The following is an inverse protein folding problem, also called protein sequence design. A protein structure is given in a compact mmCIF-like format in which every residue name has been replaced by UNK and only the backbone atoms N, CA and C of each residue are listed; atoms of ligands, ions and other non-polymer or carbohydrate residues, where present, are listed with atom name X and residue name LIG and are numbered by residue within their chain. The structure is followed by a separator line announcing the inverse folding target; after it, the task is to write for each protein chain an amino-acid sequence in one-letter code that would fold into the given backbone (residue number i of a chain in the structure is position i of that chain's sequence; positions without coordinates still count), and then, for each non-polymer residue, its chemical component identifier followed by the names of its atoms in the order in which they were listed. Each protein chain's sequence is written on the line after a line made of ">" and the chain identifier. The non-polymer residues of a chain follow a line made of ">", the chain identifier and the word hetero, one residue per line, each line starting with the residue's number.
data_IF_259596388524
#
_entry.id   IF_259596388524
#
_cell.length_a   1.000
_cell.length_b   1.000
_cell.length_c   1.000
_cell.angle_alpha   90.00
_cell.angle_beta   90.00
_cell.angle_gamma   90.00
#
_symmetry.space_group_name_H-M   'P 1'
#
loop_
_entity.id
_entity.type
_entity.pdbx_description
1 polymer ?
#
# COMPACT_ATOMS: atom_id res chain seq x y z
N UNK A 1 24.16 17.56 -37.91
CA UNK A 1 23.02 18.26 -37.14
C UNK A 1 22.10 17.98 -36.79
N UNK A 2 22.02 17.62 -35.70
CA UNK A 2 21.64 18.40 -34.44
C UNK A 2 19.84 18.01 -34.25
N UNK A 3 19.85 16.61 -33.52
CA UNK A 3 18.48 16.27 -32.83
C UNK A 3 18.41 17.08 -31.55
N UNK A 4 18.61 18.07 -31.52
CA UNK A 4 17.98 19.24 -29.97
C UNK A 4 17.18 20.24 -30.09
N UNK A 5 17.25 20.47 -31.43
CA UNK A 5 15.84 21.52 -31.81
C UNK A 5 14.14 20.86 -31.85
N UNK A 6 13.83 19.81 -31.28
CA UNK A 6 12.66 19.31 -31.47
C UNK A 6 12.08 19.16 -29.78
N UNK A 7 13.50 19.77 -29.05
CA UNK A 7 12.33 19.72 -27.93
C UNK A 7 12.08 20.95 -27.08
N UNK A 8 12.98 22.06 -27.33
CA UNK A 8 12.61 23.54 -26.96
C UNK A 8 10.90 23.70 -27.44
N UNK A 9 10.27 23.54 -28.16
CA UNK A 9 8.84 23.69 -29.19
C UNK A 9 7.33 22.72 -28.30
N UNK A 10 7.82 22.30 -27.07
CA UNK A 10 6.57 21.52 -26.13
C UNK A 10 6.18 22.82 -25.50
N UNK A 11 5.03 23.22 -26.39
CA UNK A 11 3.96 24.23 -25.87
C UNK A 11 3.42 23.96 -23.97
N UNK A 12 3.85 24.11 -23.44
CA UNK A 12 3.31 24.30 -22.06
C UNK A 12 1.66 24.45 -22.01
N UNK A 13 0.93 23.81 -21.57
CA UNK A 13 -0.67 23.47 -21.88
C UNK A 13 -0.89 24.99 -20.33
N UNK A 14 -1.43 26.16 -21.17
CA UNK A 14 -2.10 27.00 -20.08
C UNK A 14 -2.64 26.61 -19.06
N UNK A 15 -3.36 25.68 -19.02
CA UNK A 15 -4.12 24.79 -17.85
C UNK A 15 -3.15 24.16 -16.91
N UNK A 16 -1.47 24.11 -16.68
CA UNK A 16 -0.62 24.13 -15.54
C UNK A 16 -0.08 25.10 -15.40
N UNK A 17 -0.28 26.74 -15.50
CA UNK A 17 -0.22 27.78 -15.45
C UNK A 17 -1.08 28.11 -14.33
N UNK A 18 -2.24 28.08 -14.76
CA UNK A 18 -3.60 28.37 -13.69
C UNK A 18 -3.24 27.46 -12.47
N UNK A 19 -2.79 26.03 -12.66
CA UNK A 19 -3.02 25.53 -11.35
C UNK A 19 -2.02 25.86 -10.19
N UNK A 20 -0.87 25.98 -11.11
CA UNK A 20 0.82 27.11 -10.39
C UNK A 20 0.37 28.08 -9.86
N UNK A 21 0.07 29.39 -10.58
CA UNK A 21 -0.58 30.56 -10.35
C UNK A 21 -1.68 30.26 -8.88
N UNK A 22 -2.80 29.17 -9.13
CA UNK A 22 -3.59 28.92 -8.02
C UNK A 22 -3.00 28.70 -6.49
N UNK A 23 -2.12 27.57 -6.70
CA UNK A 23 -1.22 26.76 -5.60
C UNK A 23 -0.34 28.39 -4.89
N UNK A 24 0.46 28.91 -6.02
CA UNK A 24 0.81 30.12 -5.63
C UNK A 24 0.28 31.23 -4.80
N UNK A 25 -1.30 31.41 -5.36
CA UNK A 25 -1.95 32.29 -4.35
C UNK A 25 -2.46 31.72 -3.49
N UNK A 26 -2.78 30.43 -3.19
CA UNK A 26 -2.98 29.94 -1.80
C UNK A 26 -2.13 29.96 -0.72
N UNK A 27 -1.09 30.29 -1.25
CA UNK A 27 0.33 30.05 0.02
C UNK A 27 0.35 30.78 0.51
N UNK A 28 0.71 32.19 -0.50
CA UNK A 28 0.36 33.43 -0.07
C UNK A 28 -0.42 33.86 1.19
N UNK A 29 -1.63 33.85 1.14
CA UNK A 29 -3.04 33.49 1.45
C UNK A 29 -2.55 33.22 2.97
N UNK A 30 -2.22 31.96 3.19
CA UNK A 30 -1.86 31.46 4.55
C UNK A 30 -0.68 32.36 5.29
N UNK A 31 0.44 32.72 4.66
CA UNK A 31 1.44 33.38 5.02
C UNK A 31 0.90 34.35 5.86
N UNK A 32 -0.30 35.15 5.37
CA UNK A 32 -0.49 36.54 6.10
C UNK A 32 -1.34 36.64 7.02
N UNK A 33 -2.09 35.62 7.46
CA UNK A 33 -2.55 35.13 8.73
C UNK A 33 -2.07 34.12 9.88
N UNK A 34 -0.73 34.16 10.14
CA UNK A 34 0.50 33.80 10.55
C UNK A 34 0.41 34.51 11.56
N UNK A 35 0.34 35.68 12.47
CA UNK A 35 0.70 36.75 12.87
C UNK A 35 -0.43 36.79 14.06
N UNK A 36 -1.31 36.21 14.34
CA UNK A 36 -1.99 36.29 15.93
C UNK A 36 -2.78 35.02 16.41
N UNK A 37 -2.19 34.52 16.97
CA UNK A 37 -2.79 33.71 18.39
C UNK A 37 -1.63 33.19 19.03
N UNK A 38 -0.98 33.99 19.90
CA UNK A 38 -0.44 33.43 21.34
C UNK A 38 -1.70 32.93 22.35
N UNK A 39 -1.97 31.32 22.30
CA UNK A 39 -3.12 31.03 23.85
C UNK A 39 -2.84 29.94 23.56
N UNK A 40 -2.64 28.59 24.69
CA UNK A 40 -2.67 27.63 24.83
C UNK A 40 -3.74 26.84 24.85
N UNK A 41 -2.80 25.28 24.89
CA UNK A 41 -4.24 23.75 25.10
C UNK A 41 -4.10 23.22 24.37
N UNK A 42 -3.38 22.16 24.40
CA UNK A 42 -3.53 20.39 24.14
C UNK A 42 -4.80 20.18 24.07
N UNK A 43 -5.29 20.34 22.19
CA UNK A 43 -5.59 19.28 21.49
C UNK A 43 -4.90 18.59 19.99
N UNK A 44 -4.04 17.54 20.26
CA UNK A 44 -2.95 16.97 19.23
C UNK A 44 -3.51 16.55 18.10
N UNK A 45 -4.28 17.60 17.35
CA UNK A 45 -4.73 17.47 16.04
C UNK A 45 -4.77 15.84 15.18
N UNK A 46 -4.96 15.39 14.53
CA UNK A 46 -5.14 14.82 13.97
C UNK A 46 -5.22 14.83 12.69
N UNK A 47 -4.22 15.41 12.09
CA UNK A 47 -3.85 16.21 11.23
C UNK A 47 -3.80 15.44 9.87
N UNK A 48 -4.04 15.50 8.71
CA UNK A 48 -4.01 14.14 7.57
C UNK A 48 -3.20 15.29 6.98
N UNK A 49 -1.75 14.40 7.01
CA UNK A 49 -1.02 14.66 6.35
C UNK A 49 -0.73 14.20 5.12
N UNK A 50 -0.89 15.03 4.09
CA UNK A 50 -0.95 15.10 2.59
C UNK A 50 -0.15 14.70 2.57
N UNK A 51 1.03 13.52 2.39
CA UNK A 51 2.47 13.13 2.08
C UNK A 51 2.25 13.57 0.40
N UNK A 52 2.89 14.88 0.30
CA UNK A 52 3.13 14.58 -1.75
C UNK A 52 4.83 14.07 -1.52
N UNK A 53 4.65 12.68 -1.58
CA UNK A 53 6.20 12.72 -1.99
C UNK A 53 7.04 12.40 -3.04
N UNK A 54 7.62 13.74 -3.29
CA UNK A 54 8.54 13.39 -4.27
C UNK A 54 9.57 12.46 -3.82
N UNK A 55 9.60 11.41 -4.88
CA UNK A 55 10.53 10.78 -5.17
C UNK A 55 10.87 10.90 -6.61
N UNK A 56 12.20 10.82 -6.95
CA UNK A 56 12.43 11.17 -7.97
C UNK A 56 12.98 9.49 -8.90
N UNK A 57 12.82 8.44 -8.30
CA UNK A 57 12.79 7.18 -8.73
C UNK A 57 11.66 6.81 -9.63
N UNK A 58 10.73 7.74 -9.45
CA UNK A 58 9.03 7.17 -10.36
C UNK A 58 9.42 7.45 -11.67
N UNK A 59 10.13 8.97 -12.73
CA UNK A 59 9.89 8.73 -13.38
C UNK A 59 10.86 7.92 -14.55
N UNK A 60 11.66 7.00 -14.23
CA UNK A 60 12.23 5.87 -14.56
C UNK A 60 10.84 4.80 -15.02
N UNK A 61 10.16 4.42 -14.51
CA UNK A 61 9.48 3.44 -14.99
C UNK A 61 7.94 3.51 -15.66
N UNK A 62 8.17 4.43 -16.83
CA UNK A 62 7.32 4.55 -17.60
C UNK A 62 7.18 4.18 -19.05
N UNK A 63 8.57 4.03 -19.18
CA UNK A 63 9.29 4.07 -20.60
C UNK A 63 8.36 2.73 -21.61
N UNK A 64 7.95 1.55 -21.04
CA UNK A 64 8.34 0.61 -22.08
C UNK A 64 6.54 -0.30 -22.02
N UNK A 65 5.49 0.11 -21.35
CA UNK A 65 4.46 -0.90 -21.36
C UNK A 65 3.20 0.14 -22.18
N UNK A 66 2.72 -0.74 -23.27
CA UNK A 66 0.98 -0.15 -24.23
C UNK A 66 0.69 -0.06 -23.09
N UNK A 67 0.38 1.55 -22.35
CA UNK A 67 -0.77 2.01 -21.55
C UNK A 67 -1.82 2.39 -22.16
N UNK A 68 -3.01 2.03 -21.28
CA UNK A 68 -4.27 2.65 -21.94
C UNK A 68 -5.16 3.46 -21.34
N UNK A 69 -5.39 4.31 -21.58
CA UNK A 69 -6.15 5.22 -20.41
C UNK A 69 -5.43 6.63 -20.07
N UNK A 70 -5.78 7.25 -19.69
CA UNK A 70 -5.00 8.29 -18.69
C UNK A 70 -4.81 8.27 -17.66
N UNK A 71 -3.27 8.76 -16.89
CA UNK A 71 -2.67 8.27 -15.94
C UNK A 71 -3.20 9.42 -14.97
N UNK A 72 -4.09 9.44 -13.79
CA UNK A 72 -4.30 9.95 -12.93
C UNK A 72 -3.57 10.18 -11.65
N UNK A 73 -2.85 8.88 -11.48
CA UNK A 73 -1.86 9.23 -10.23
C UNK A 73 -0.63 8.18 -10.49
N UNK A 74 0.66 8.24 -10.01
CA UNK A 74 1.82 7.62 -9.88
C UNK A 74 2.23 7.89 -8.13
N UNK A 75 2.79 7.12 -7.34
CA UNK A 75 2.93 6.56 -6.14
C UNK A 75 3.73 5.13 -5.70
N UNK A 76 4.63 5.66 -4.49
CA UNK A 76 4.64 4.49 -3.87
C UNK A 76 3.90 3.66 -3.11
N UNK A 77 3.34 4.37 -2.09
CA UNK A 77 2.50 4.31 -0.85
C UNK A 77 1.80 5.16 -0.89
N UNK A 78 0.47 4.46 -0.69
CA UNK A 78 -0.86 5.27 -0.38
C UNK A 78 -2.22 4.66 -0.52
N UNK A 79 -3.09 5.82 -1.14
CA UNK A 79 -4.46 5.32 -2.12
C UNK A 79 -5.38 6.36 -3.03
N UNK A 80 -6.36 6.04 -3.26
CA UNK A 80 -6.64 6.62 -4.33
C UNK A 80 -8.32 5.99 -5.03
N UNK A 81 -8.52 6.03 -6.17
CA UNK A 81 -9.65 5.47 -6.60
C UNK A 81 -11.03 6.05 -6.14
N UNK A 82 -12.37 5.56 -6.34
CA UNK A 82 -13.75 6.03 -6.23
C UNK A 82 -14.61 5.11 -5.79
N UNK A 83 -15.60 5.60 -4.95
CA UNK A 83 -16.35 4.49 -4.05
C UNK A 83 -16.86 3.77 -5.15
N UNK A 84 -17.34 2.48 -4.86
CA UNK A 84 -17.86 1.68 -6.14
C UNK A 84 -18.90 0.23 -4.76
N UNK A 85 -19.48 0.08 -6.00
CA UNK A 85 -19.89 -1.21 -4.91
C UNK A 85 -20.34 -2.49 -6.50
N UNK A 86 -19.68 -3.65 -5.47
CA UNK A 86 -20.08 -4.86 -6.34
C UNK A 86 -19.18 -5.23 -7.45
N UNK A 87 -18.40 -4.17 -7.76
CA UNK A 87 -17.18 -4.28 -8.38
C UNK A 87 -16.34 -5.56 -8.74
N UNK A 88 -15.58 -6.27 -9.73
CA UNK A 88 -15.62 -7.59 -10.28
C UNK A 88 -13.84 -7.24 -10.56
N UNK A 89 -12.57 -7.65 -9.65
CA UNK A 89 -11.47 -7.32 -10.13
C UNK A 89 -10.38 -8.59 -10.74
N UNK A 90 -9.92 -8.27 -12.01
CA UNK A 90 -9.05 -9.24 -12.64
C UNK A 90 -7.68 -8.78 -13.02
N UNK A 91 -6.73 -9.83 -13.00
CA UNK A 91 -5.54 -9.54 -13.58
C UNK A 91 -4.73 -9.33 -14.49
N UNK A 92 -4.06 -8.58 -14.97
CA UNK A 92 -3.29 -8.89 -16.51
C UNK A 92 -1.87 -8.47 -16.27
N UNK A 93 -0.94 -9.74 -16.50
CA UNK A 93 0.15 -9.67 -15.92
C UNK A 93 1.05 -9.60 -17.78
N UNK A 94 2.29 -9.01 -17.87
CA UNK A 94 3.12 -8.02 -18.75
C UNK A 94 4.48 -7.98 -18.34
N UNK A 95 5.16 -9.03 -18.30
CA UNK A 95 7.05 -8.49 -18.01
C UNK A 95 6.82 -8.60 -16.91
N UNK A 96 7.87 -7.90 -15.84
CA UNK A 96 7.47 -7.35 -14.76
C UNK A 96 6.51 -6.20 -14.25
N UNK A 97 5.43 -6.18 -14.77
CA UNK A 97 4.35 -5.09 -14.57
C UNK A 97 3.28 -6.47 -14.22
N UNK A 98 1.99 -5.77 -13.48
CA UNK A 98 0.85 -6.60 -13.65
C UNK A 98 0.03 -5.50 -13.06
N UNK A 99 -1.10 -5.44 -14.03
CA UNK A 99 -2.28 -4.44 -14.53
C UNK A 99 -3.59 -5.00 -13.68
N UNK A 100 -4.33 -4.71 -12.91
CA UNK A 100 -5.87 -4.89 -11.85
C UNK A 100 -6.53 -4.29 -12.65
N UNK A 101 -8.00 -4.91 -13.49
CA UNK A 101 -8.45 -3.86 -14.11
C UNK A 101 -10.13 -4.51 -13.06
N UNK A 102 -11.12 -3.72 -13.29
CA UNK A 102 -12.21 -3.58 -12.92
C UNK A 102 -13.46 -3.48 -13.73
N UNK A 103 -14.40 -4.14 -13.59
CA UNK A 103 -15.87 -4.52 -14.11
C UNK A 103 -16.85 -4.49 -13.18
N UNK A 104 -18.01 -4.02 -13.69
CA UNK A 104 -19.43 -4.28 -13.24
C UNK A 104 -20.32 -4.73 -14.34
N UNK A 105 -21.37 -5.84 -14.22
CA UNK A 105 -22.11 -6.07 -15.30
C UNK A 105 -21.55 -6.08 -16.64
N UNK A 106 -20.22 -6.84 -16.80
CA UNK A 106 -19.44 -6.78 -17.66
C UNK A 106 -19.20 -5.65 -18.55
N UNK A 107 -19.22 -4.35 -18.47
CA UNK A 107 -18.95 -3.27 -18.20
C UNK A 107 -17.32 -2.30 -17.57
N UNK A 108 -16.26 -2.25 -18.35
CA UNK A 108 -15.29 -1.84 -17.52
C UNK A 108 -15.51 -0.52 -16.55
N UNK A 109 -14.85 -0.57 -15.65
CA UNK A 109 -14.75 0.73 -14.64
C UNK A 109 -14.10 2.26 -15.54
N UNK A 110 -14.68 3.55 -15.51
CA UNK A 110 -13.93 4.45 -15.73
C UNK A 110 -12.73 4.86 -14.72
N UNK A 111 -13.17 4.30 -13.51
CA UNK A 111 -11.92 4.92 -12.30
C UNK A 111 -11.72 3.59 -11.66
N UNK A 112 -10.53 3.16 -11.17
CA UNK A 112 -10.36 2.04 -10.21
C UNK A 112 -11.49 2.72 -8.69
N UNK A 113 -11.94 1.23 -7.91
CA UNK A 113 -11.95 1.55 -6.96
C UNK A 113 -11.21 2.16 -5.78
N UNK A 114 -12.24 2.33 -4.86
CA UNK A 114 -11.54 3.07 -3.75
C UNK A 114 -10.00 1.76 -3.31
N UNK A 115 -8.85 2.48 -2.90
CA UNK A 115 -7.93 1.12 -2.70
C UNK A 115 -6.64 2.04 -1.73
N UNK A 116 -6.13 1.16 -1.06
CA UNK A 116 -4.81 1.63 -0.57
C UNK A 116 -3.79 0.57 -0.61
N UNK A 117 -2.24 0.81 -0.79
CA UNK A 117 -1.18 0.25 -1.03
C UNK A 117 0.06 0.34 0.09
N UNK A 118 0.31 -0.65 0.98
CA UNK A 118 1.32 -0.43 2.04
C UNK A 118 2.11 -1.47 1.80
N UNK A 119 3.62 -0.82 2.17
CA UNK A 119 4.29 -1.79 1.98
C UNK A 119 5.34 -2.01 3.46
N UNK A 120 5.30 -3.32 3.95
CA UNK A 120 5.34 -3.57 5.19
C UNK A 120 6.72 -4.41 5.01
N UNK A 121 7.24 -4.70 6.05
CA UNK A 121 8.57 -5.46 6.37
C UNK A 121 8.19 -6.48 7.40
N UNK A 122 9.16 -7.53 7.10
CA UNK A 122 9.15 -9.21 7.99
C UNK A 122 7.75 -9.78 7.39
N UNK A 123 7.89 -9.92 6.20
CA UNK A 123 8.83 -9.85 5.45
C UNK A 123 8.35 -8.92 4.69
N UNK A 124 9.49 -8.45 3.78
CA UNK A 124 9.37 -7.66 2.64
C UNK A 124 7.62 -7.54 1.73
N UNK A 125 6.95 -7.00 2.44
CA UNK A 125 5.65 -6.84 0.96
C UNK A 125 4.84 -6.04 0.90
N UNK A 126 4.40 -6.24 -0.30
CA UNK A 126 2.98 -5.02 -0.57
C UNK A 126 1.60 -5.37 -0.65
N UNK A 127 0.98 -4.87 0.48
CA UNK A 127 -0.73 -4.81 1.18
C UNK A 127 -1.14 -4.56 0.13
N UNK A 128 -2.25 -4.74 -0.62
CA UNK A 128 -3.35 -4.64 -1.66
C UNK A 128 -4.89 -4.71 -0.94
N UNK A 129 -5.34 -3.25 -0.39
CA UNK A 129 -6.86 -3.73 -0.64
C UNK A 129 -7.26 -2.68 -1.33
N UNK A 130 -8.54 -3.60 -1.86
CA UNK A 130 -9.45 -2.52 -3.04
C UNK A 130 -11.01 -2.51 -2.08
N UNK A 131 -11.76 -1.43 -1.87
CA UNK A 131 -12.88 -1.75 -1.33
C UNK A 131 -14.26 -1.01 -2.32
N UNK A 132 -15.29 -2.07 -2.40
CA UNK A 132 -16.18 -2.25 -3.11
C UNK A 132 -16.21 -3.09 -4.60
N UNK A 133 -15.17 -3.99 -3.99
CA UNK A 133 -14.37 -5.09 -4.91
C UNK A 133 -15.48 -6.67 -4.21
N UNK A 134 -16.05 -7.17 -4.69
CA UNK A 134 -16.57 -8.32 -3.94
C UNK A 134 -16.26 -9.77 -4.72
N UNK A 135 -15.54 -9.30 -6.05
CA UNK A 135 -14.85 -10.34 -6.52
C UNK A 135 -13.62 -10.35 -6.91
N UNK A 136 -12.61 -10.95 -6.59
CA UNK A 136 -11.55 -11.34 -7.27
C UNK A 136 -11.22 -12.62 -8.09
N UNK A 137 -10.68 -13.36 -8.93
CA UNK A 137 -10.12 -14.41 -9.59
C UNK A 137 -8.83 -14.14 -9.10
N UNK A 138 -8.99 -15.32 -7.98
CA UNK A 138 -7.77 -15.16 -7.05
C UNK A 138 -6.37 -16.91 -7.84
N UNK A 139 -7.04 -17.53 -8.56
CA UNK A 139 -6.18 -18.00 -9.18
C UNK A 139 -5.44 -17.45 -10.31
N UNK A 140 -6.33 -16.89 -11.51
CA UNK A 140 -6.07 -16.19 -12.28
C UNK A 140 -4.50 -15.51 -11.59
N UNK A 141 -4.99 -14.43 -10.24
CA UNK A 141 -3.89 -13.56 -9.65
C UNK A 141 -2.99 -14.01 -9.16
N UNK A 142 -3.11 -15.18 -8.11
CA UNK A 142 -2.02 -15.94 -8.06
C UNK A 142 -0.42 -16.32 -9.26
N UNK A 143 -1.52 -16.85 -10.24
CA UNK A 143 -0.61 -17.26 -11.46
C UNK A 143 0.07 -15.94 -12.04
N UNK A 144 -0.86 -14.80 -11.89
CA UNK A 144 -0.09 -13.80 -12.67
C UNK A 144 0.30 -13.16 -12.11
N UNK A 145 0.69 -13.03 -11.01
CA UNK A 145 1.72 -12.15 -9.88
C UNK A 145 3.00 -13.30 -9.49
N UNK A 146 2.77 -14.66 -9.60
CA UNK A 146 3.98 -15.52 -9.58
C UNK A 146 4.85 -15.91 -10.63
N UNK A 147 4.14 -15.57 -11.48
CA UNK A 147 4.59 -14.86 -13.22
C UNK A 147 6.19 -13.64 -13.31
N UNK A 148 5.90 -13.00 -12.14
CA UNK A 148 6.58 -11.27 -11.68
C UNK A 148 8.30 -12.39 -11.26
N UNK A 149 9.31 -11.84 -11.86
CA UNK A 149 10.56 -12.01 -11.09
C UNK A 149 10.99 -11.79 -10.28
N UNK A 150 10.07 -10.81 -9.33
CA UNK A 150 10.75 -10.24 -8.47
C UNK A 150 10.10 -10.12 -7.03
N UNK A 151 8.53 -11.73 -7.57
CA UNK A 151 8.00 -12.20 -6.53
C UNK A 151 8.16 -13.19 -5.52
N UNK A 152 8.29 -13.25 -4.24
CA UNK A 152 8.59 -14.93 -3.35
C UNK A 152 7.42 -15.15 -3.16
N UNK A 153 6.61 -14.98 -2.90
CA UNK A 153 5.26 -15.47 -2.66
C UNK A 153 4.25 -14.32 -3.11
N UNK A 154 2.48 -14.97 -3.33
CA UNK A 154 1.67 -14.47 -3.22
C UNK A 154 0.65 -15.08 -2.18
N UNK A 155 -0.55 -14.32 -1.58
CA UNK A 155 -1.67 -14.89 -0.86
C UNK A 155 -2.84 -13.78 -0.63
N UNK A 156 -3.81 -14.50 -0.71
CA UNK A 156 -5.03 -14.11 0.06
C UNK A 156 -4.80 -13.74 1.52
N UNK A 157 -5.63 -12.55 2.38
CA UNK A 157 -5.98 -12.37 3.28
C UNK A 157 -7.26 -11.85 3.30
N UNK A 158 -8.15 -12.84 4.03
CA UNK A 158 -9.66 -13.01 4.24
C UNK A 158 -9.50 -11.48 5.40
N UNK A 159 -10.81 -10.94 4.98
CA UNK A 159 -11.21 -10.06 6.16
C UNK A 159 -12.71 -9.58 6.21
N UNK A 160 -12.28 -9.00 7.20
CA UNK A 160 -14.57 -9.37 7.16
C UNK A 160 -15.05 -8.17 6.70
N UNK A 161 -14.83 -7.16 5.51
CA UNK A 161 -15.37 -6.13 5.15
C UNK A 161 -15.89 -6.93 3.73
N UNK A 162 -17.28 -7.71 3.51
CA UNK A 162 -17.54 -8.70 2.15
C UNK A 162 -17.18 -7.66 0.97
N UNK A 163 -17.41 -6.27 1.16
CA UNK A 163 -17.43 -5.64 0.14
C UNK A 163 -15.89 -5.23 -0.37
N UNK A 164 -14.79 -5.53 0.45
CA UNK A 164 -13.40 -5.17 -0.05
C UNK A 164 -12.72 -7.07 0.03
N UNK A 165 -11.54 -7.14 -0.85
CA UNK A 165 -10.73 -7.86 -0.87
C UNK A 165 -9.27 -7.25 -0.69
N UNK A 166 -8.88 -8.06 -0.05
CA UNK A 166 -7.23 -7.73 0.23
C UNK A 166 -6.02 -9.30 0.04
N UNK A 167 -5.10 -9.13 -0.66
CA UNK A 167 -3.84 -9.70 -1.11
C UNK A 167 -2.95 -9.00 -0.64
N UNK A 168 -1.42 -10.24 -0.61
CA UNK A 168 -0.44 -9.69 -0.43
C UNK A 168 0.76 -9.89 -1.31
N UNK A 169 1.45 -9.41 -1.59
CA UNK A 169 2.87 -10.10 -2.77
C UNK A 169 3.85 -9.87 -1.73
N UNK A 170 4.59 -10.78 -1.48
CA UNK A 170 6.21 -11.14 -0.61
C UNK A 170 6.83 -10.79 -1.92
N UNK A 171 7.99 -9.60 -1.50
CA UNK A 171 9.03 -9.48 -2.50
C UNK A 171 10.54 -10.50 -2.05
N UNK A 172 10.92 -10.78 -3.52
CA UNK A 172 12.61 -11.39 -3.45
C UNK A 172 13.45 -9.65 -2.65
N UNK A 173 14.47 -9.61 -2.45
CA UNK A 173 15.49 -8.94 -1.83
C UNK A 173 15.71 -8.37 -2.58
N UNK A 174 16.07 -6.83 -2.30
CA UNK A 174 16.16 -5.76 -3.31
C UNK A 174 15.07 -5.25 -4.59
N UNK A 175 14.00 -5.42 -4.02
CA UNK A 175 13.15 -5.04 -5.39
C UNK A 175 12.67 -3.64 -5.12
N UNK A 176 12.40 -2.63 -5.72
CA UNK A 176 11.77 -1.38 -5.68
C UNK A 176 10.37 -1.41 -6.62
N UNK A 177 9.19 -0.73 -6.16
CA UNK A 177 7.99 -0.69 -6.91
C UNK A 177 7.87 0.62 -7.67
N UNK A 178 6.77 0.86 -8.18
CA UNK A 178 5.72 1.70 -8.85
C UNK A 178 4.35 1.41 -8.58
N UNK A 179 3.58 2.13 -7.85
CA UNK A 179 2.04 1.92 -8.44
C UNK A 179 1.65 3.11 -8.94
N UNK A 180 0.45 2.86 -10.10
CA UNK A 180 -0.04 3.50 -11.07
C UNK A 180 -1.43 3.63 -11.51
N UNK A 181 -2.36 4.83 -10.94
CA UNK A 181 -3.74 4.72 -11.40
C UNK A 181 -4.13 5.10 -12.63
N UNK A 182 -4.63 4.65 -13.41
CA UNK A 182 -5.48 4.99 -14.26
C UNK A 182 -7.09 5.60 -14.75
N UNK A 183 -7.60 5.91 -15.66
CA UNK A 183 -8.91 6.14 -16.11
C UNK A 183 -9.07 6.35 -17.14
N UNK A 184 -10.34 5.58 -17.69
CA UNK A 184 -11.00 5.35 -19.18
C UNK A 184 -10.28 4.90 -19.92
N UNK A 185 -10.00 3.32 -19.57
CA UNK A 185 -10.55 2.59 -18.41
C UNK A 185 -10.13 2.88 -17.07
N UNK A 186 -10.64 2.31 -16.10
CA UNK A 186 -10.29 2.36 -14.65
C UNK A 186 -9.19 1.01 -14.34
N UNK A 187 -8.02 1.41 -14.50
CA UNK A 187 -7.56 0.46 -13.56
C UNK A 187 -5.70 0.79 -12.83
N UNK A 188 -5.43 -0.46 -11.99
CA UNK A 188 -4.16 -0.42 -10.81
C UNK A 188 -2.96 -0.76 -12.33
N UNK A 189 -2.24 -0.14 -12.41
CA UNK A 189 -0.84 -0.96 -12.52
C UNK A 189 0.33 -0.99 -11.76
N UNK A 190 1.23 -2.20 -11.26
CA UNK A 190 2.01 -2.39 -10.68
C UNK A 190 3.20 -2.61 -11.46
N UNK A 191 4.25 -2.02 -11.12
CA UNK A 191 5.79 -2.24 -11.62
C UNK A 191 6.75 -2.58 -10.60
N UNK A 192 7.55 -4.02 -10.71
CA UNK A 192 8.29 -4.20 -10.02
C UNK A 192 9.82 -3.98 -10.44
N UNK A 193 11.00 -3.50 -9.95
CA UNK A 193 11.88 -3.84 -10.54
C UNK A 193 13.19 -3.78 -9.67
N UNK A 194 14.27 -3.61 -9.83
CA UNK A 194 15.84 -4.26 -8.30
C UNK A 194 15.71 -2.45 -8.47
N UNK A 195 15.78 -1.87 -6.65
CA UNK A 195 15.96 -1.49 -6.17
C UNK A 195 17.59 -0.76 -6.12
N UNK A 196 17.91 0.80 -6.08
CA UNK A 196 19.02 1.38 -7.00
C UNK A 196 19.85 0.91 -5.77
N UNK A 197 19.14 1.01 -4.46
CA UNK A 197 19.89 1.04 -3.23
C UNK A 197 19.71 -0.34 -2.53
N UNK A 198 21.06 -1.10 -2.27
CA UNK A 198 20.41 -1.99 -1.41
C UNK A 198 20.58 -2.23 -0.29
N UNK A 199 19.47 -2.29 0.73
CA UNK A 199 18.64 -1.95 1.74
C UNK A 199 19.48 -3.99 2.30
N UNK A 200 20.21 -3.75 3.64
CA UNK A 200 20.60 -4.95 4.37
C UNK A 200 19.61 -5.24 4.96
N UNK A 201 19.29 -6.77 5.01
CA UNK A 201 18.10 -6.88 5.85
C UNK A 201 18.47 -6.50 7.22
N UNK A 202 17.22 -6.41 8.02
CA UNK A 202 18.01 -5.69 9.78
C UNK A 202 16.93 -6.81 10.35
N UNK A 203 17.04 -6.74 11.83
CA UNK A 203 16.64 -7.68 12.55
C UNK A 203 15.40 -6.54 13.06
N UNK A 204 14.15 -7.12 13.31
CA UNK A 204 12.72 -6.43 13.77
C UNK A 204 11.93 -7.47 15.16
N UNK A 205 11.13 -6.40 15.67
CA UNK A 205 10.61 -6.78 16.91
C UNK A 205 9.08 -6.43 16.70
N UNK A 206 7.99 -7.49 16.39
CA UNK A 206 6.82 -7.39 17.02
C UNK A 206 6.07 -8.06 18.20
N UNK A 207 4.66 -7.51 18.04
CA UNK A 207 3.72 -8.66 18.77
C UNK A 207 2.85 -9.10 18.13
N UNK A 208 2.89 -10.18 17.99
CA UNK A 208 1.99 -11.27 17.15
C UNK A 208 0.75 -12.33 17.96
N UNK A 209 0.32 -12.63 17.46
CA UNK A 209 0.07 -14.30 17.82
C UNK A 209 0.18 -15.27 18.01
N UNK A 210 -0.40 -16.58 17.93
CA UNK A 210 0.29 -17.73 17.70
C UNK A 210 -0.15 -17.99 16.12
N UNK A 211 0.13 -19.13 16.04
CA UNK A 211 0.30 -19.51 14.28
C UNK A 211 -1.42 -20.12 13.83
N UNK A 212 -2.08 -19.65 13.35
CA UNK A 212 -3.47 -19.80 13.24
C UNK A 212 -3.60 -20.45 11.40
N UNK A 213 -4.73 -20.68 11.32
CA UNK A 213 -5.30 -21.19 10.10
C UNK A 213 -5.73 -20.24 9.15
N UNK A 214 -5.65 -19.74 7.91
CA UNK A 214 -6.42 -18.44 7.21
C UNK A 214 -7.53 -19.05 7.36
N UNK A 215 -8.66 -17.84 8.01
CA UNK A 215 -9.84 -17.79 8.01
C UNK A 215 -10.80 -16.59 8.48
N UNK A 216 -11.58 -16.85 9.24
CA UNK A 216 -12.85 -15.94 9.50
C UNK A 216 -12.25 -15.52 11.37
N UNK A 217 -11.85 -16.56 11.99
CA UNK A 217 -10.88 -16.12 13.62
C UNK A 217 -9.72 -15.53 13.11
N UNK A 218 -8.71 -15.71 12.27
CA UNK A 218 -7.72 -14.78 12.17
C UNK A 218 -7.86 -13.52 11.19
N UNK A 219 -9.07 -12.85 10.74
CA UNK A 219 -9.74 -12.06 10.29
C UNK A 219 -10.28 -11.13 11.66
N UNK A 220 -10.88 -12.09 12.28
CA UNK A 220 -11.56 -11.13 13.69
C UNK A 220 -10.26 -10.53 14.46
N UNK A 221 -9.40 -11.29 14.41
CA UNK A 221 -8.08 -10.95 15.49
C UNK A 221 -7.67 -9.83 14.68
N UNK A 222 -7.59 -9.66 13.50
CA UNK A 222 -6.80 -8.75 13.21
C UNK A 222 -8.13 -7.36 13.10
N UNK A 223 -8.89 -7.52 12.90
CA UNK A 223 -10.21 -6.24 13.12
C UNK A 223 -9.74 -6.18 14.64
N UNK A 224 -9.96 -6.67 15.08
CA UNK A 224 -10.11 -6.58 17.12
C UNK A 224 -8.66 -5.15 17.07
N UNK A 225 -7.71 -5.49 16.19
CA UNK A 225 -6.04 -4.91 16.77
C UNK A 225 -6.00 -4.10 15.44
N UNK A 226 -6.56 -3.62 14.51
CA UNK A 226 -7.04 -2.66 13.30
C UNK A 226 -5.99 -1.42 13.60
N UNK A 227 -6.38 -0.88 14.96
CA UNK A 227 -6.03 0.84 15.75
C UNK A 227 -4.77 0.44 16.06
N UNK A 228 -4.07 -0.98 16.26
CA UNK A 228 -2.36 -0.73 16.17
C UNK A 228 -1.93 -1.37 15.48
N UNK A 229 -2.73 -0.73 14.10
CA UNK A 229 -1.71 -1.55 12.77
C UNK A 229 -1.69 -2.93 12.53
N UNK A 230 -2.36 -3.52 12.79
CA UNK A 230 -2.51 -4.90 12.50
C UNK A 230 -2.18 -5.15 11.19
N UNK A 231 -1.25 -6.23 11.02
CA UNK A 231 -1.05 -7.02 9.85
C UNK A 231 -1.53 -8.30 9.85
N UNK A 232 -2.10 -8.69 8.66
CA UNK A 232 -1.56 -10.98 8.55
C UNK A 232 -0.43 -11.06 7.85
N UNK A 233 0.74 -12.07 8.42
CA UNK A 233 1.71 -12.33 7.69
C UNK A 233 1.49 -14.11 7.80
N UNK A 234 1.88 -14.32 6.86
CA UNK A 234 2.49 -16.32 6.57
C UNK A 234 3.48 -16.22 7.28
N UNK A 235 3.66 -17.82 8.08
CA UNK A 235 4.50 -17.99 8.55
C UNK A 235 5.34 -19.22 8.03
N UNK A 236 6.41 -19.52 8.32
CA UNK A 236 7.21 -20.80 7.65
C UNK A 236 6.90 -22.12 7.67
N UNK A 237 5.84 -22.02 8.20
CA UNK A 237 4.97 -23.27 8.25
C UNK A 237 3.78 -23.14 7.43
N UNK A 238 3.46 -22.26 6.97
CA UNK A 238 2.77 -22.24 6.02
C UNK A 238 0.68 -21.67 6.70
N UNK A 239 1.11 -21.62 8.02
CA UNK A 239 0.23 -20.87 8.73
C UNK A 239 -0.04 -19.12 8.86
N UNK A 240 -0.58 -18.56 9.61
CA UNK A 240 -0.42 -17.12 9.50
C UNK A 240 -0.76 -16.44 10.72
N UNK A 241 -0.20 -15.30 11.24
CA UNK A 241 -0.50 -14.91 12.34
C UNK A 241 -0.83 -13.49 12.13
N UNK A 242 -1.41 -12.89 13.01
CA UNK A 242 -1.53 -11.51 13.06
C UNK A 242 -0.32 -10.70 13.78
N UNK A 243 0.18 -9.75 13.15
CA UNK A 243 1.50 -9.22 14.12
C UNK A 243 1.06 -7.49 13.56
N UNK A 244 1.75 -7.04 14.79
CA UNK A 244 2.13 -5.10 15.01
C UNK A 244 3.26 -4.90 15.41
N UNK A 245 3.13 -3.93 14.66
CA UNK A 245 4.33 -2.95 14.39
C UNK A 245 5.15 -3.45 13.37
N UNK A 246 6.65 -2.65 13.43
CA UNK A 246 7.98 -3.37 12.86
C UNK A 246 8.68 -2.66 13.64
N UNK A 247 8.92 -2.98 14.69
CA UNK A 247 10.24 -2.26 15.54
C UNK A 247 11.88 -2.21 15.19
N UNK A 248 12.82 -1.18 15.80
CA UNK A 248 13.89 -1.17 15.89
C UNK A 248 14.57 -2.38 17.24
N UNK A 249 13.42 -2.31 17.91
CA UNK A 249 14.12 -2.76 19.27
C UNK A 249 12.81 -3.36 19.99
N UNK A 250 13.74 -4.19 20.86
CA UNK A 250 12.64 -5.05 22.21
C UNK A 250 11.33 -4.55 23.09
N UNK A 251 12.15 -2.82 23.16
CA UNK A 251 11.58 -2.32 24.10
C UNK A 251 10.22 -1.89 23.90
N UNK A 252 10.28 -1.44 22.34
CA UNK A 252 8.89 -0.74 21.44
C UNK A 252 7.92 -1.88 21.50
N UNK A 253 8.46 -2.88 21.32
CA UNK A 253 7.26 -4.12 21.37
C UNK A 253 6.81 -4.33 22.24
N UNK A 254 7.71 -4.87 23.37
CA UNK A 254 6.91 -5.14 24.96
C UNK A 254 6.31 -3.85 25.25
N UNK A 255 6.64 -2.66 24.93
CA UNK A 255 5.72 -1.29 25.59
C UNK A 255 4.64 -1.31 24.96
N UNK A 256 4.14 -1.92 23.28
CA UNK A 256 2.76 -1.66 23.32
C UNK A 256 2.15 -3.12 23.46
N UNK A 257 2.64 -4.56 23.83
CA UNK A 257 2.41 -5.49 24.34
C UNK A 257 1.53 -4.89 25.83
N UNK A 258 2.62 -4.31 26.74
CA UNK A 258 2.37 -4.19 27.79
C UNK A 258 0.61 -3.25 27.59
N UNK A 259 0.54 -2.31 26.93
CA UNK A 259 -0.39 -1.00 26.42
C UNK A 259 -1.47 -1.87 25.90
N UNK A 260 -1.10 -2.94 25.33
CA UNK A 260 -2.43 -4.00 25.23
C UNK A 260 -2.94 -4.45 25.77
N UNK A 261 -2.08 -5.04 27.04
CA UNK A 261 -2.99 -5.56 28.22
C UNK A 261 -3.38 -4.41 29.41
N UNK A 262 -3.12 -3.76 29.25
CA UNK A 262 -3.87 -2.69 30.02
C UNK A 262 -5.20 -2.08 29.55
N UNK A 263 -5.76 -2.33 27.99
CA UNK A 263 -6.49 -1.87 27.66
C UNK A 263 -7.44 -2.54 27.02
N UNK A 264 -7.36 -3.68 27.15
CA UNK A 264 -8.39 -5.12 27.15
C UNK A 264 -8.77 -6.16 27.71
N UNK A 265 -9.56 -6.65 28.37
CA UNK A 265 -10.18 -7.88 28.67
C UNK A 265 -8.96 -8.62 28.54
N UNK A 266 -8.26 -9.54 29.84
CA UNK A 266 -7.31 -10.38 29.73
C UNK A 266 -6.74 -11.12 28.60
N UNK A 267 -8.16 -12.34 28.32
CA UNK A 267 -8.25 -13.87 27.66
C UNK A 267 -7.64 -13.45 26.35
N UNK A 268 -7.88 -12.24 25.57
CA UNK A 268 -7.58 -12.62 24.13
C UNK A 268 -6.08 -12.07 23.85
N UNK A 269 -5.92 -10.70 24.71
CA UNK A 269 -4.49 -10.43 24.85
C UNK A 269 -3.12 -11.14 25.45
N UNK A 270 -3.60 -12.25 26.67
CA UNK A 270 -2.99 -13.66 26.98
C UNK A 270 -2.31 -14.11 25.60
N UNK A 271 -2.52 -14.44 24.69
CA UNK A 271 -2.63 -15.22 23.57
C UNK A 271 -1.50 -14.45 22.92
N UNK A 272 -0.73 -12.96 22.89
CA UNK A 272 -0.17 -11.97 22.20
C UNK A 272 1.51 -12.23 22.91
N UNK A 273 2.63 -12.60 22.63
CA UNK A 273 3.69 -12.06 22.69
C UNK A 273 4.76 -11.26 21.93
N UNK A 274 5.47 -11.33 22.27
CA UNK A 274 6.78 -10.64 21.54
C UNK A 274 7.72 -11.62 20.53
N UNK A 275 7.80 -11.25 19.48
CA UNK A 275 8.94 -12.22 18.39
C UNK A 275 9.71 -11.11 17.55
N UNK A 276 10.49 -11.70 17.15
CA UNK A 276 11.67 -11.04 16.25
C UNK A 276 11.78 -11.77 15.16
N UNK A 277 12.07 -11.19 14.10
CA UNK A 277 13.04 -11.82 13.05
C UNK A 277 13.37 -10.91 11.61
N UNK A 278 14.13 -11.79 10.93
CA UNK A 278 14.27 -10.53 10.00
C UNK A 278 13.25 -9.65 8.94
N UNK A 279 13.95 -8.70 8.49
CA UNK A 279 12.98 -7.64 7.97
C UNK A 279 12.41 -8.32 6.58
N UNK A 280 13.37 -9.08 5.64
CA UNK A 280 13.11 -9.72 4.55
C UNK A 280 11.91 -11.07 4.84
N UNK A 281 12.19 -11.79 6.18
CA UNK A 281 11.94 -13.37 6.57
C UNK A 281 10.48 -13.00 6.76
N UNK A 282 9.96 -14.66 6.70
CA UNK A 282 8.29 -14.52 7.92
C UNK A 282 9.08 -15.31 9.25
N UNK A 283 8.21 -15.22 9.48
CA UNK A 283 8.16 -15.73 11.42
C UNK A 283 8.07 -17.02 11.34
N UNK A 284 9.63 -17.34 12.12
CA UNK A 284 8.95 -19.10 12.20
C UNK A 284 7.76 -19.90 12.77
#
# INVERSE_FOLDING_TARGET
>A
MYGKEKYDEIEIPSSLSEVIQDARKRAHKMKRNRRVWRGSSLVAACAAMVITVNVPTVALALSDVPIIGSVVKIFQIGGGGQSTDGAVATTKQESDSLSIHFKVDDNQLASAPAYTVERLAGPDRLVFTFNGVRELDYAKMEKDIRALNYVKDVYRNIILDDSAVRFVIELKENVDYSVSEYKDPGYIHLKLFSAANRSQPRELFFVRSEDMEEGEALAMLAEQFHDKGSSMVKTRTGKFAVVMGSFDNLAQAETLLQQMKQQKEEETVSQLYVDHWMSNANPK
#
